data_IF_305610313718
#
_entry.id   IF_305610313718
#
_cell.length_a   1.000
_cell.length_b   1.000
_cell.length_c   1.000
_cell.angle_alpha   90.00
_cell.angle_beta   90.00
_cell.angle_gamma   90.00
#
_symmetry.space_group_name_H-M   'P 1'
#
loop_
_entity.id
_entity.type
_entity.pdbx_description
1 polymer ?
#
# COMPACT_ATOMS: atom_id res chain seq x y z
N UNK A 1 6.89 14.49 12.34
CA UNK A 1 5.63 13.99 11.95
C UNK A 1 5.25 12.48 11.99
N UNK A 2 4.37 11.84 12.15
CA UNK A 2 4.38 10.65 11.81
C UNK A 2 3.17 10.14 10.86
N UNK A 3 3.09 8.97 10.35
CA UNK A 3 1.71 8.70 9.05
C UNK A 3 1.98 7.18 9.18
N UNK A 4 1.34 6.92 9.51
CA UNK A 4 0.68 5.37 9.74
C UNK A 4 -0.12 4.53 8.80
N UNK A 5 0.59 3.44 8.19
CA UNK A 5 -0.18 2.75 7.02
C UNK A 5 -0.91 1.53 7.24
N UNK A 6 -2.31 1.42 7.28
CA UNK A 6 -2.89 0.31 6.96
C UNK A 6 -3.14 -0.44 5.67
N UNK A 7 -4.00 -1.38 5.78
CA UNK A 7 -4.49 -2.03 4.93
C UNK A 7 -5.55 -2.86 4.97
N UNK A 8 -5.89 -3.89 5.05
CA UNK A 8 -6.59 -4.96 5.03
C UNK A 8 -7.46 -5.20 6.99
N UNK A 9 -8.70 -5.01 7.33
CA UNK A 9 -9.36 -5.27 8.77
C UNK A 9 -10.29 -6.30 8.32
N UNK A 10 -9.77 -7.55 9.25
CA UNK A 10 -10.79 -8.71 9.50
C UNK A 10 -10.05 -9.03 11.19
N UNK A 11 -11.16 -10.64 11.24
CA UNK A 11 -10.93 -10.78 12.47
C UNK A 11 -9.83 -12.27 12.64
N UNK A 12 -9.70 -12.67 11.14
CA UNK A 12 -9.02 -13.28 10.84
C UNK A 12 -8.33 -13.12 9.15
N UNK A 13 -7.24 -13.76 8.78
CA UNK A 13 -7.13 -13.76 7.56
C UNK A 13 -7.80 -14.41 6.28
N UNK A 14 -8.09 -14.12 5.37
CA UNK A 14 -8.65 -14.47 4.67
C UNK A 14 -7.78 -14.93 3.77
N UNK A 15 -8.28 -16.43 2.75
CA UNK A 15 -7.58 -16.92 1.73
C UNK A 15 -6.80 -15.92 1.22
N UNK A 16 -7.49 -14.70 0.33
CA UNK A 16 -6.62 -14.06 -0.67
C UNK A 16 -5.74 -12.79 0.04
N UNK A 17 -5.70 -13.24 1.34
CA UNK A 17 -4.55 -12.11 2.50
C UNK A 17 -3.96 -12.53 2.93
N UNK A 18 -4.15 -13.93 3.17
CA UNK A 18 -3.19 -14.63 4.29
C UNK A 18 -1.61 -14.37 3.83
N UNK A 19 -0.97 -14.87 4.79
CA UNK A 19 0.57 -14.38 4.35
C UNK A 19 0.78 -13.21 3.76
N UNK A 20 0.30 -12.43 4.05
CA UNK A 20 0.39 -10.91 3.33
C UNK A 20 0.85 -10.00 4.53
N UNK A 21 0.74 -9.98 5.83
CA UNK A 21 1.22 -9.76 7.03
C UNK A 21 0.55 -7.96 7.15
N UNK A 22 -0.37 -7.75 6.24
CA UNK A 22 -1.58 -6.51 6.18
C UNK A 22 -2.83 -6.51 6.82
N UNK A 23 -3.12 -7.61 7.81
CA UNK A 23 -4.64 -7.62 8.00
C UNK A 23 -4.19 -7.36 9.67
N UNK A 24 -5.19 -6.07 9.63
CA UNK A 24 -5.52 -5.75 11.24
C UNK A 24 -6.53 -6.29 11.74
N UNK A 25 -6.38 -6.43 13.27
CA UNK A 25 -7.82 -6.92 13.70
C UNK A 25 -8.79 -6.06 14.24
N UNK A 26 -10.61 -6.16 13.72
CA UNK A 26 -11.15 -4.89 14.58
C UNK A 26 -10.77 -4.67 16.00
N UNK A 27 -10.55 -5.11 16.91
CA UNK A 27 -10.80 -4.55 18.03
C UNK A 27 -9.37 -4.30 18.69
N UNK A 28 -8.48 -4.40 18.03
CA UNK A 28 -7.05 -4.02 17.78
C UNK A 28 -7.01 -2.56 17.01
N UNK A 29 -7.20 -2.36 15.99
CA UNK A 29 -7.65 -0.94 15.40
C UNK A 29 -8.38 -0.50 16.49
N UNK A 30 -9.68 -0.68 16.57
CA UNK A 30 -10.36 0.10 17.77
C UNK A 30 -9.19 0.60 18.80
N UNK A 31 -8.56 -0.12 19.75
CA UNK A 31 -7.46 0.74 21.16
C UNK A 31 -6.76 1.24 19.98
N UNK A 32 -6.10 1.14 19.06
CA UNK A 32 -5.17 1.51 18.14
C UNK A 32 -5.56 3.25 18.08
N UNK A 33 -6.80 3.66 17.47
CA UNK A 33 -7.77 4.67 17.23
C UNK A 33 -8.21 5.54 18.72
N UNK A 34 -8.16 4.50 19.56
CA UNK A 34 -8.34 5.27 21.07
C UNK A 34 -6.80 6.14 21.61
N UNK A 35 -5.70 5.11 21.31
CA UNK A 35 -4.83 5.96 22.03
C UNK A 35 -4.38 6.63 20.86
N UNK A 36 -4.59 6.82 20.00
CA UNK A 36 -3.73 7.48 18.49
C UNK A 36 -4.86 9.20 18.77
N UNK A 37 -6.33 8.51 19.09
CA UNK A 37 -6.54 10.39 19.66
C UNK A 37 -6.42 10.63 20.89
N UNK A 38 -5.98 9.90 22.04
CA UNK A 38 -5.74 10.66 23.32
C UNK A 38 -4.34 11.35 22.79
N UNK A 39 -3.52 11.03 22.21
CA UNK A 39 -2.08 11.08 22.33
C UNK A 39 -1.67 11.78 21.00
N UNK A 40 -2.13 11.96 20.11
CA UNK A 40 -1.87 12.82 18.92
C UNK A 40 -2.69 13.90 17.79
N UNK A 41 -2.53 15.04 17.80
CA UNK A 41 -3.53 15.49 16.61
C UNK A 41 -3.30 14.53 15.19
N UNK A 42 -4.66 13.83 15.12
CA UNK A 42 -4.33 13.09 13.76
C UNK A 42 -5.32 13.95 12.41
N UNK A 43 -4.73 14.72 11.55
CA UNK A 43 -5.00 15.52 10.96
C UNK A 43 -5.28 15.02 9.48
N UNK A 44 -6.34 15.42 8.54
CA UNK A 44 -6.45 15.58 7.36
C UNK A 44 -5.38 15.94 6.16
N UNK A 45 -4.97 15.20 4.79
CA UNK A 45 -4.00 15.55 4.16
C UNK A 45 -4.12 17.07 3.84
N UNK A 46 -5.16 17.55 4.18
CA UNK A 46 -4.80 19.19 3.58
C UNK A 46 -3.81 20.11 4.17
N UNK A 47 -3.82 19.55 5.84
CA UNK A 47 -3.39 19.75 6.59
C UNK A 47 -1.66 19.93 6.78
N UNK A 48 -1.35 18.40 5.97
CA UNK A 48 -0.40 17.54 5.79
C UNK A 48 0.15 18.76 4.20
N UNK A 49 -0.04 19.09 3.16
CA UNK A 49 0.08 19.64 2.05
C UNK A 49 0.21 21.10 2.44
N UNK A 50 -0.74 21.97 2.99
CA UNK A 50 -0.25 22.88 3.60
C UNK A 50 0.87 23.93 4.77
N UNK A 51 1.61 22.28 5.51
CA UNK A 51 2.34 22.75 6.31
C UNK A 51 1.82 23.37 7.86
N UNK A 52 0.70 23.73 7.69
CA UNK A 52 0.05 23.78 9.05
C UNK A 52 -0.34 22.97 10.06
N UNK A 53 1.02 22.34 10.73
CA UNK A 53 1.16 20.96 11.77
C UNK A 53 1.17 21.84 12.60
N UNK A 54 -0.06 21.17 13.43
CA UNK A 54 -0.06 21.14 15.31
C UNK A 54 0.69 20.47 16.11
N UNK A 55 0.62 20.89 17.02
CA UNK A 55 2.11 20.04 17.86
C UNK A 55 1.33 18.24 17.76
N UNK A 56 2.30 17.23 17.91
CA UNK A 56 2.29 16.14 17.70
C UNK A 56 1.19 15.25 16.77
N UNK A 57 1.54 15.65 15.32
CA UNK A 57 0.95 15.80 14.42
C UNK A 57 1.16 14.28 13.67
N UNK A 58 0.18 13.24 13.36
CA UNK A 58 -0.25 12.31 12.86
C UNK A 58 -0.88 12.23 11.68
N UNK A 59 -1.12 11.50 11.12
CA UNK A 59 -1.99 10.95 9.59
C UNK A 59 -1.91 9.61 9.59
N UNK A 60 -3.58 9.35 9.67
CA UNK A 60 -3.96 7.64 9.25
C UNK A 60 -3.92 7.58 7.46
N UNK A 61 -3.48 6.32 7.09
CA UNK A 61 -3.43 6.10 5.59
C UNK A 61 -3.42 4.49 5.73
N UNK A 62 -4.54 4.40 4.45
CA UNK A 62 -4.87 2.71 4.38
C UNK A 62 -4.52 2.39 2.46
N UNK A 63 -4.12 1.38 2.80
CA UNK A 63 -3.87 1.41 1.10
C UNK A 63 -4.69 0.54 0.23
N UNK A 64 -4.50 -0.26 -0.89
CA UNK A 64 -5.27 -1.25 -1.86
C UNK A 64 -6.58 -1.16 -1.57
N UNK A 65 -7.24 -0.10 -1.44
CA UNK A 65 -8.97 0.17 -1.40
C UNK A 65 -9.83 -1.20 -1.24
N UNK A 66 -9.24 -2.16 -0.03
CA UNK A 66 -10.26 -3.25 0.74
C UNK A 66 -11.38 -3.44 0.83
N UNK A 67 -12.52 -3.82 0.66
CA UNK A 67 -13.90 -3.81 1.17
C UNK A 67 -14.09 -3.48 2.91
N UNK A 68 -13.13 -4.34 3.20
CA UNK A 68 -13.12 -4.01 4.98
C UNK A 68 -12.74 -2.64 5.39
N UNK A 69 -12.26 -1.40 4.34
CA UNK A 69 -11.96 -0.59 4.71
C UNK A 69 -13.33 0.10 4.92
N UNK A 70 -14.53 0.05 4.31
CA UNK A 70 -15.47 0.90 3.98
C UNK A 70 -16.36 0.20 4.91
N UNK A 71 -16.79 -1.35 5.17
CA UNK A 71 -17.39 -2.09 6.27
C UNK A 71 -16.76 -1.87 8.11
N UNK A 72 -15.85 -1.81 7.86
CA UNK A 72 -14.60 -1.93 9.61
C UNK A 72 -14.36 -0.13 9.95
N UNK A 73 -13.28 -0.10 9.10
CA UNK A 73 -12.37 1.23 8.99
C UNK A 73 -12.79 2.34 9.38
N UNK A 74 -13.95 2.48 7.69
CA UNK A 74 -14.45 3.88 8.00
C UNK A 74 -15.19 4.26 9.23
N UNK A 75 -16.44 3.34 9.40
CA UNK A 75 -17.18 3.98 10.53
C UNK A 75 -16.33 4.05 12.03
N UNK A 76 -15.62 3.35 12.40
CA UNK A 76 -14.62 3.49 13.44
C UNK A 76 -13.88 4.52 13.48
N UNK A 77 -13.57 4.95 12.25
CA UNK A 77 -12.64 6.47 12.11
C UNK A 77 -13.49 7.67 12.35
N UNK A 78 -15.00 7.28 11.55
CA UNK A 78 -16.38 8.30 11.59
C UNK A 78 -16.57 8.64 13.00
N UNK A 79 -16.73 7.53 13.78
CA UNK A 79 -17.19 7.19 15.02
C UNK A 79 -16.17 8.11 15.86
N UNK A 80 -14.99 8.54 15.66
CA UNK A 80 -13.91 8.73 16.76
C UNK A 80 -13.54 10.40 16.30
N UNK A 81 -14.73 10.41 15.08
CA UNK A 81 -14.06 11.97 14.30
C UNK A 81 -12.73 12.18 13.43
N UNK A 82 -12.07 10.76 13.42
CA UNK A 82 -10.44 11.15 12.85
C UNK A 82 -10.67 10.92 11.64
N UNK A 83 -10.03 11.60 10.79
CA UNK A 83 -9.32 11.96 9.13
C UNK A 83 -8.54 10.90 9.15
N UNK A 84 -8.91 10.50 7.74
CA UNK A 84 -7.80 9.39 6.97
C UNK A 84 -7.61 9.59 5.23
N UNK A 85 -6.60 8.77 5.18
CA UNK A 85 -6.52 8.98 3.91
C UNK A 85 -6.75 7.61 3.02
N UNK A 86 -6.95 7.02 1.63
CA UNK A 86 -7.28 6.07 1.61
C UNK A 86 -6.39 5.89 0.05
N UNK A 87 -5.32 5.55 -0.39
CA UNK A 87 -4.79 4.89 -1.79
C UNK A 87 -5.05 4.24 -2.51
N UNK A 88 -6.00 4.27 -3.24
CA UNK A 88 -7.13 3.41 -4.39
C UNK A 88 -6.18 3.00 -5.28
N UNK A 89 -6.21 1.68 -6.11
CA UNK A 89 -5.94 1.02 -6.78
C UNK A 89 -7.28 1.03 -7.89
N UNK A 90 -7.70 1.62 -8.90
CA UNK A 90 -8.85 2.15 -9.70
C UNK A 90 -9.51 0.45 -10.40
N UNK A 91 -8.46 -0.09 -11.27
CA UNK A 91 -8.51 -1.29 -11.53
C UNK A 91 -9.17 -2.57 -10.78
N UNK A 92 -8.85 -3.13 -9.73
CA UNK A 92 -9.92 -3.82 -9.03
C UNK A 92 -10.94 -3.57 -8.56
N UNK A 93 -11.52 -2.11 -8.37
CA UNK A 93 -12.69 -1.53 -7.86
C UNK A 93 -13.93 -1.64 -9.48
N UNK A 94 -12.83 -1.35 -10.75
CA UNK A 94 -14.01 -0.71 -11.94
C UNK A 94 -13.64 -2.24 -12.59
N UNK A 95 -13.12 -3.42 -12.86
CA UNK A 95 -12.61 -4.14 -13.66
C UNK A 95 -12.59 -5.45 -12.66
N UNK A 96 -13.08 -6.60 -13.35
CA UNK A 96 -12.81 -8.11 -12.53
C UNK A 96 -10.89 -8.61 -12.64
N UNK A 97 -10.22 -7.88 -11.97
CA UNK A 97 -8.99 -7.89 -11.43
C UNK A 97 -8.91 -8.27 -10.05
N UNK A 98 -7.47 -9.16 -10.04
CA UNK A 98 -6.94 -9.66 -8.80
C UNK A 98 -5.28 -9.30 -8.81
N UNK A 99 -4.92 -8.17 -8.17
CA UNK A 99 -3.75 -8.81 -7.95
C UNK A 99 -2.86 -10.01 -7.98
N UNK A 100 -1.63 -9.98 -8.58
CA UNK A 100 -1.06 -11.30 -8.40
C UNK A 100 -0.76 -11.69 -7.01
N UNK A 101 -0.39 -10.91 -6.30
CA UNK A 101 0.05 -11.15 -4.61
C UNK A 101 -1.42 -12.36 -4.71
N UNK A 102 -2.25 -12.01 -4.38
CA UNK A 102 -4.10 -12.25 -4.16
C UNK A 102 -3.87 -13.49 -4.36
N UNK A 103 -3.32 -14.27 -6.03
CA UNK A 103 -3.45 -15.27 -6.39
C UNK A 103 -2.23 -16.30 -6.15
N UNK A 104 -1.01 -15.93 -5.59
CA UNK A 104 0.11 -16.49 -4.94
C UNK A 104 -0.53 -16.81 -3.23
N UNK A 105 -1.48 -16.55 -2.69
CA UNK A 105 -1.99 -16.23 -1.63
C UNK A 105 -2.62 -17.81 -1.63
N UNK A 106 -3.69 -17.67 -2.58
CA UNK A 106 -4.21 -18.46 -2.99
C UNK A 106 -3.56 -20.03 -3.14
N UNK A 107 -2.38 -19.79 -3.85
CA UNK A 107 -1.80 -20.73 -3.89
C UNK A 107 -0.75 -21.33 -2.67
N UNK A 108 -0.88 -20.86 -1.85
CA UNK A 108 -0.35 -21.14 -1.08
C UNK A 108 0.88 -20.20 -0.15
N UNK A 109 0.94 -19.30 -0.60
CA UNK A 109 1.96 -17.48 -0.03
C UNK A 109 3.48 -18.28 -0.48
N UNK A 110 4.27 -18.35 0.67
CA UNK A 110 5.72 -18.65 0.07
C UNK A 110 6.22 -20.28 -0.22
N UNK A 111 4.46 -21.20 0.70
CA UNK A 111 4.95 -22.56 -0.06
C UNK A 111 4.54 -22.68 -1.86
N UNK A 112 4.53 -21.62 -2.52
CA UNK A 112 3.75 -21.79 -3.88
C UNK A 112 5.08 -21.29 -4.42
N UNK A 113 6.18 -21.10 -3.84
CA UNK A 113 7.32 -20.50 -4.75
C UNK A 113 8.13 -21.24 -5.76
N UNK A 114 8.09 -22.53 -5.98
CA UNK A 114 8.35 -23.49 -6.77
C UNK A 114 7.56 -23.26 -7.84
N UNK A 115 6.42 -23.25 -8.02
CA UNK A 115 5.10 -22.76 -8.68
C UNK A 115 4.91 -21.18 -9.50
N UNK A 116 5.19 -20.14 -8.54
CA UNK A 116 5.46 -19.01 -8.91
C UNK A 116 6.66 -19.10 -10.11
N UNK A 117 7.91 -19.78 -10.21
CA UNK A 117 9.41 -19.80 -10.32
C UNK A 117 8.89 -20.41 -11.77
N UNK A 118 8.46 -21.64 -11.52
CA UNK A 118 7.78 -21.93 -13.14
C UNK A 118 7.10 -21.56 -13.94
N UNK A 119 5.87 -21.04 -13.35
CA UNK A 119 5.05 -19.91 -14.30
C UNK A 119 6.18 -18.78 -14.81
N UNK A 120 7.14 -18.27 -14.06
CA UNK A 120 7.94 -16.95 -14.73
C UNK A 120 8.94 -17.39 -15.50
N UNK A 121 9.57 -19.18 -15.30
CA UNK A 121 10.04 -19.62 -16.33
C UNK A 121 9.59 -20.15 -17.85
N UNK A 122 7.92 -20.19 -18.00
CA UNK A 122 7.38 -20.36 -18.94
C UNK A 122 7.19 -19.55 -20.20
N UNK A 123 6.57 -18.60 -18.81
CA UNK A 123 6.49 -17.05 -19.43
C UNK A 123 7.59 -16.01 -20.45
N UNK A 124 8.35 -16.45 -19.06
CA UNK A 124 10.24 -14.87 -19.22
C UNK A 124 10.89 -15.63 -19.78
N UNK A 125 11.23 -17.12 -19.39
CA UNK A 125 12.28 -17.57 -19.77
C UNK A 125 12.96 -17.79 -17.99
N UNK A 126 13.99 -18.91 -18.23
CA UNK A 126 14.60 -19.16 -16.76
C UNK A 126 15.74 -18.05 -16.28
N UNK A 127 16.33 -17.26 -16.78
CA UNK A 127 17.11 -16.36 -16.52
C UNK A 127 16.45 -15.20 -15.66
N UNK A 128 15.47 -14.55 -16.13
CA UNK A 128 13.91 -14.09 -15.61
C UNK A 128 13.75 -14.76 -14.18
N UNK A 129 12.95 -15.97 -14.47
CA UNK A 129 12.93 -16.71 -13.69
C UNK A 129 13.73 -16.88 -12.12
N UNK A 130 14.84 -16.62 -12.48
CA UNK A 130 16.49 -16.58 -11.53
C UNK A 130 16.23 -14.77 -11.17
N UNK A 131 16.36 -14.19 -12.11
CA UNK A 131 16.15 -12.92 -11.54
C UNK A 131 15.50 -12.01 -10.98
N UNK A 132 14.09 -12.80 -11.02
CA UNK A 132 13.06 -12.14 -10.46
C UNK A 132 12.64 -12.78 -9.12
N UNK A 133 13.53 -13.84 -8.79
CA UNK A 133 13.67 -14.52 -7.18
C UNK A 133 12.41 -15.00 -6.86
N UNK A 134 11.48 -15.56 -7.98
CA UNK A 134 10.27 -16.00 -7.65
C UNK A 134 8.94 -14.57 -7.48
N UNK A 135 9.63 -14.19 -7.67
CA UNK A 135 8.28 -12.22 -7.31
C UNK A 135 8.60 -11.96 -8.68
N UNK A 136 6.83 -12.26 -9.19
CA UNK A 136 6.55 -11.45 -9.95
C UNK A 136 5.99 -10.10 -10.70
N UNK A 137 6.30 -9.40 -9.31
CA UNK A 137 6.29 -7.90 -9.26
C UNK A 137 7.41 -7.16 -9.78
N UNK A 138 8.54 -7.86 -9.90
CA UNK A 138 9.71 -7.69 -10.00
C UNK A 138 9.77 -7.64 -12.21
N UNK A 139 9.18 -7.73 -12.25
CA UNK A 139 8.50 -8.21 -13.66
C UNK A 139 7.89 -6.77 -14.22
N UNK A 140 7.92 -6.32 -15.37
CA UNK A 140 7.35 -5.22 -16.34
C UNK A 140 5.26 -5.74 -16.35
N UNK A 141 4.89 -5.08 -16.21
CA UNK A 141 3.20 -5.41 -16.27
C UNK A 141 2.55 -6.39 -17.70
N UNK A 142 3.41 -6.60 -18.58
CA UNK A 142 2.68 -7.41 -19.37
C UNK A 142 3.40 -8.97 -19.00
N UNK A 143 4.50 -9.13 -18.87
CA UNK A 143 4.84 -10.50 -18.24
C UNK A 143 4.63 -10.41 -17.08
N UNK A 144 4.19 -9.82 -15.90
CA UNK A 144 3.65 -9.75 -14.57
C UNK A 144 2.20 -10.82 -15.19
N UNK A 145 1.63 -9.55 -15.77
CA UNK A 145 -0.23 -9.97 -16.41
C UNK A 145 0.09 -11.87 -17.09
N UNK A 146 0.78 -12.02 -17.84
CA UNK A 146 0.80 -13.19 -18.18
C UNK A 146 1.27 -14.15 -17.29
N UNK A 147 2.21 -14.32 -16.22
CA UNK A 147 2.74 -14.97 -15.47
C UNK A 147 1.33 -15.27 -14.23
N UNK A 148 0.49 -13.67 -14.05
CA UNK A 148 -0.40 -14.25 -13.47
C UNK A 148 -1.96 -14.70 -13.88
N UNK A 149 -2.15 -14.91 -15.03
CA UNK A 149 -3.13 -16.02 -15.65
C UNK A 149 -2.73 -17.01 -16.06
N UNK A 150 -1.33 -17.21 -15.90
CA UNK A 150 -0.65 -18.43 -15.64
C UNK A 150 -0.93 -18.87 -14.38
N UNK A 151 -1.00 -18.56 -13.20
CA UNK A 151 -1.24 -18.91 -12.01
C UNK A 151 -2.52 -19.43 -11.81
N UNK A 152 -3.35 -18.43 -11.89
CA UNK A 152 -5.07 -18.66 -12.03
C UNK A 152 -5.37 -19.99 -12.90
N UNK A 153 -4.87 -20.03 -14.17
CA UNK A 153 -5.02 -21.79 -14.65
C UNK A 153 -4.59 -22.73 -13.98
N UNK A 154 -3.45 -22.78 -13.10
CA UNK A 154 -3.12 -23.62 -12.34
C UNK A 154 -3.98 -23.80 -11.36
N UNK A 155 -5.04 -22.62 -10.65
CA UNK A 155 -5.85 -23.15 -9.51
C UNK A 155 -7.21 -23.36 -9.94
N UNK A 156 -7.31 -24.15 -11.71
CA UNK A 156 -8.17 -24.18 -12.26
C UNK A 156 -9.88 -23.37 -12.24
N UNK A 157 -9.48 -22.21 -12.04
CA UNK A 157 -10.74 -21.24 -12.46
C UNK A 157 -10.41 -19.96 -13.46
N UNK A 158 -11.07 -18.61 -13.15
CA UNK A 158 -10.44 -17.76 -13.98
C UNK A 158 -10.48 -16.64 -13.45
N UNK A 159 -10.33 -15.35 -13.97
CA UNK A 159 -10.09 -14.16 -12.71
C UNK A 159 -11.06 -13.68 -12.73
N UNK A 160 -12.04 -13.88 -13.24
CA UNK A 160 -13.50 -13.25 -12.80
C UNK A 160 -14.36 -13.69 -11.91
N UNK A 161 -14.39 -15.47 -11.83
CA UNK A 161 -14.74 -15.79 -10.97
C UNK A 161 -13.79 -15.37 -9.48
N UNK A 162 -12.60 -15.34 -9.51
CA UNK A 162 -11.68 -15.24 -7.96
C UNK A 162 -12.09 -13.97 -7.63
N UNK A 163 -11.92 -12.78 -8.54
CA UNK A 163 -12.54 -11.54 -8.30
C UNK A 163 -14.27 -11.30 -7.38
N UNK A 164 -14.98 -12.23 -8.11
CA UNK A 164 -16.59 -12.64 -7.35
C UNK A 164 -16.22 -13.27 -5.94
N UNK A 165 -15.48 -13.85 -6.06
CA UNK A 165 -15.96 -14.96 -4.98
C UNK A 165 -14.69 -14.40 -3.84
N UNK A 166 -14.40 -14.14 -3.90
CA UNK A 166 -13.12 -13.60 -3.05
C UNK A 166 -13.48 -11.85 -2.01
N UNK A 167 -14.51 -11.40 -2.99
CA UNK A 167 -15.23 -10.00 -2.60
C UNK A 167 -14.20 -8.86 -2.19
N UNK A 168 -12.78 -9.10 -2.19
CA UNK A 168 -11.65 -8.19 -1.23
C UNK A 168 -11.76 -6.65 -1.65
N UNK A 169 -12.58 -6.47 -2.53
CA UNK A 169 -11.95 -5.26 -2.78
C UNK A 169 -13.09 -4.08 -2.96
N UNK A 170 -13.32 -2.67 -2.85
CA UNK A 170 -14.43 -1.84 -2.41
C UNK A 170 -15.29 -1.82 -3.94
N UNK A 171 -17.09 -1.56 -4.08
CA UNK A 171 -17.36 -0.79 -5.17
C UNK A 171 -16.82 0.32 -5.55
N UNK A 172 -17.71 1.18 -6.65
CA UNK A 172 -17.40 2.23 -7.09
C UNK A 172 -18.01 3.54 -6.27
N UNK A 173 -19.35 2.49 -5.55
CA UNK A 173 -20.39 2.83 -4.97
C UNK A 173 -20.03 3.63 -3.34
N UNK A 174 -18.88 2.04 -2.99
CA UNK A 174 -18.75 2.52 -1.63
C UNK A 174 -17.01 3.52 -1.57
N UNK A 175 -16.64 3.52 -2.64
CA UNK A 175 -15.78 4.75 -3.04
C UNK A 175 -16.27 6.12 -2.79
N UNK A 176 -17.47 6.11 -3.34
CA UNK A 176 -18.10 7.49 -3.61
C UNK A 176 -19.00 8.21 -1.94
N UNK A 177 -18.75 7.14 -1.16
CA UNK A 177 -19.37 7.43 -0.15
C UNK A 177 -18.01 7.78 1.28
N UNK A 178 -16.82 7.26 0.97
CA UNK A 178 -15.90 7.40 2.25
C UNK A 178 -15.65 8.67 2.37
N UNK A 179 -15.61 9.84 1.94
CA UNK A 179 -15.15 11.38 1.99
C UNK A 179 -16.35 11.59 2.93
N UNK A 180 -17.42 11.05 2.74
CA UNK A 180 -18.63 11.74 3.96
C UNK A 180 -18.69 10.83 5.11
N UNK A 181 -17.89 9.78 5.24
CA UNK A 181 -17.33 9.17 6.27
C UNK A 181 -15.52 9.57 7.22
N UNK A 182 -15.18 10.93 6.37
CA UNK A 182 -14.22 11.44 6.88
C UNK A 182 -12.84 10.60 6.50
N UNK A 183 -13.08 9.68 5.30
CA UNK A 183 -11.75 9.13 4.15
C UNK A 183 -11.72 9.99 2.79
N UNK A 184 -10.73 10.79 2.99
CA UNK A 184 -10.28 11.02 1.63
C UNK A 184 -9.48 10.58 0.77
N UNK A 185 -9.84 10.00 -0.62
CA UNK A 185 -9.33 9.02 -1.52
C UNK A 185 -8.08 9.56 -2.58
N UNK A 186 -7.22 8.86 -2.26
CA UNK A 186 -5.87 9.17 -3.01
C UNK A 186 -5.54 8.26 -4.32
N UNK A 187 -4.19 8.12 -4.93
CA UNK A 187 -3.84 7.38 -5.80
C UNK A 187 -2.51 6.38 -5.07
N UNK A 188 -3.20 5.26 -6.07
CA UNK A 188 -1.91 3.71 -5.15
C UNK A 188 -1.33 3.48 -6.90
N UNK A 189 -1.58 4.07 -7.81
CA UNK A 189 -1.48 3.43 -9.52
C UNK A 189 -2.91 2.51 -10.06
N UNK A 190 -3.00 2.16 -10.57
CA UNK A 190 -3.90 1.38 -11.46
C UNK A 190 -4.13 0.38 -11.02
N UNK A 191 -2.66 -0.52 -11.09
CA UNK A 191 -2.87 -2.11 -10.79
C UNK A 191 -2.13 -2.54 -9.72
N UNK A 192 -1.57 -1.95 -8.69
CA UNK A 192 -0.52 -1.98 -7.97
C UNK A 192 0.50 -2.42 -8.42
N UNK A 193 1.32 -1.37 -8.65
CA UNK A 193 2.59 -1.65 -9.88
C UNK A 193 3.99 -1.39 -9.57
N UNK A 194 4.79 -2.06 -9.71
CA UNK A 194 6.57 -1.74 -8.85
C UNK A 194 6.91 -0.41 -9.79
N UNK A 195 6.88 0.40 -9.84
CA UNK A 195 6.60 1.59 -10.28
C UNK A 195 7.88 2.19 -11.28
N UNK A 196 9.39 1.39 -10.49
CA UNK A 196 10.44 0.96 -11.02
C UNK A 196 10.61 0.28 -12.54
N UNK A 197 9.87 -0.33 -12.68
CA UNK A 197 10.10 -1.58 -13.62
C UNK A 197 8.85 -0.75 -14.80
N UNK A 198 7.84 0.41 -14.58
CA UNK A 198 7.35 0.70 -15.57
C UNK A 198 8.17 1.80 -17.05
N UNK A 199 7.90 1.48 -18.12
CA UNK A 199 8.58 1.97 -19.51
C UNK A 199 7.69 3.61 -19.35
N UNK A 200 7.90 4.80 -20.07
CA UNK A 200 7.81 5.70 -20.36
C UNK A 200 5.68 5.60 -20.33
N UNK A 201 5.29 5.26 -20.96
CA UNK A 201 3.73 5.20 -21.38
C UNK A 201 2.89 4.30 -20.00
N UNK A 202 3.29 3.39 -19.84
CA UNK A 202 3.25 2.88 -18.71
C UNK A 202 3.39 3.42 -16.79
N UNK A 203 4.27 4.40 -17.03
CA UNK A 203 4.25 5.07 -15.88
C UNK A 203 3.31 6.46 -16.07
N UNK A 204 2.80 6.53 -17.10
CA UNK A 204 1.73 7.93 -17.35
C UNK A 204 0.26 7.30 -17.10
N UNK A 205 0.18 5.88 -17.38
CA UNK A 205 -1.37 5.22 -17.55
C UNK A 205 -1.02 4.52 -15.76
N UNK A 206 -0.31 4.10 -15.17
CA UNK A 206 -0.60 3.65 -14.02
C UNK A 206 -0.38 5.08 -12.87
N UNK A 207 0.54 6.21 -12.91
CA UNK A 207 0.14 6.99 -12.56
C UNK A 207 -1.06 8.40 -12.57
N UNK A 208 -1.00 8.65 -13.83
CA UNK A 208 -1.73 10.04 -14.30
C UNK A 208 -3.05 9.10 -14.62
N UNK A 209 -3.28 8.29 -15.43
CA UNK A 209 -4.68 7.69 -15.56
C UNK A 209 -5.64 6.83 -14.31
N UNK A 210 -4.59 6.60 -13.71
CA UNK A 210 -5.15 6.24 -12.14
C UNK A 210 -5.38 7.24 -11.27
N UNK A 211 -5.24 8.53 -11.53
CA UNK A 211 -5.60 10.16 -11.14
C UNK A 211 -6.99 10.46 -11.65
N UNK A 212 -7.24 10.53 -12.91
CA UNK A 212 -8.23 10.85 -13.62
C UNK A 212 -9.08 9.71 -13.51
N UNK A 213 -9.18 8.41 -13.82
CA UNK A 213 -10.22 7.34 -12.72
C UNK A 213 -10.73 7.74 -11.33
N UNK A 214 -9.72 7.65 -10.75
CA UNK A 214 -10.55 7.94 -9.24
C UNK A 214 -11.10 9.46 -9.29
N UNK A 215 -10.61 10.58 -9.80
CA UNK A 215 -10.75 11.86 -10.27
C UNK A 215 -12.51 11.74 -10.50
N UNK A 216 -12.85 10.71 -11.70
CA UNK A 216 -13.84 10.80 -12.61
C UNK A 216 -14.77 10.13 -11.67
N UNK A 217 -14.29 9.46 -10.49
CA UNK A 217 -15.30 8.46 -9.55
C UNK A 217 -15.57 9.22 -8.55
N UNK A 218 -15.16 9.98 -7.92
CA UNK A 218 -15.28 10.86 -6.98
C UNK A 218 -15.82 11.95 -6.88
N UNK A 219 -15.64 12.50 -7.89
CA UNK A 219 -15.89 13.93 -8.65
C UNK A 219 -15.00 14.82 -7.58
N UNK A 220 -13.51 14.55 -7.41
CA UNK A 220 -12.91 14.91 -6.17
C UNK A 220 -11.66 15.34 -6.68
N UNK A 221 -10.69 16.23 -6.47
CA UNK A 221 -9.34 16.63 -6.92
C UNK A 221 -8.44 15.39 -5.86
N UNK A 222 -7.91 14.39 -6.66
CA UNK A 222 -6.80 13.35 -6.36
C UNK A 222 -5.16 14.51 -5.85
N UNK A 223 -5.06 14.74 -4.82
CA UNK A 223 -3.68 15.53 -4.32
C UNK A 223 -2.46 14.61 -4.24
N UNK A 224 -2.86 13.50 -3.69
CA UNK A 224 -1.37 12.31 -2.81
C UNK A 224 -1.33 11.08 -3.45
N UNK A 225 -0.15 10.57 -4.18
CA UNK A 225 0.08 9.70 -4.19
C UNK A 225 1.03 8.87 -3.49
N UNK A 226 0.72 7.24 -3.36
CA UNK A 226 1.47 6.19 -2.79
C UNK A 226 1.87 5.07 -3.19
N UNK A 227 2.96 4.73 -3.12
CA UNK A 227 3.87 3.84 -3.93
C UNK A 227 3.95 2.91 -3.19
N UNK A 228 3.04 1.71 -4.73
CA UNK A 228 2.46 0.41 -4.25
C UNK A 228 4.57 -0.21 -3.32
N UNK A 229 4.61 -0.89 -2.58
CA UNK A 229 5.44 -1.53 -1.76
C UNK A 229 6.24 -0.50 -0.89
N UNK A 230 6.70 0.72 -1.85
CA UNK A 230 6.96 2.17 -1.33
C UNK A 230 8.48 2.13 -1.11
N UNK A 231 9.30 1.47 -1.43
CA UNK A 231 10.70 1.46 -1.24
C UNK A 231 11.71 2.50 -2.14
N UNK A 232 12.72 2.71 -1.08
CA UNK A 232 13.28 4.28 -1.68
C UNK A 232 14.00 3.98 -3.12
N UNK A 233 13.96 2.95 -3.27
CA UNK A 233 14.18 2.46 -4.98
C UNK A 233 13.40 2.35 -6.27
N UNK A 234 12.26 2.60 -5.84
CA UNK A 234 10.64 2.73 -6.45
C UNK A 234 10.65 4.32 -7.19
N UNK A 235 11.22 5.10 -6.08
CA UNK A 235 11.00 7.38 -6.26
C UNK A 235 12.22 7.14 -7.29
N UNK A 236 12.34 6.60 -8.65
CA UNK A 236 13.09 7.03 -9.00
C UNK A 236 12.81 8.81 -9.82
N UNK A 237 14.13 9.53 -10.25
CA UNK A 237 13.52 10.59 -11.03
C UNK A 237 12.59 10.13 -11.97
N UNK A 238 12.74 9.61 -13.04
CA UNK A 238 11.29 9.79 -14.01
C UNK A 238 10.14 9.39 -13.48
N UNK A 239 10.05 8.67 -12.37
CA UNK A 239 8.49 8.45 -11.75
C UNK A 239 8.31 9.58 -10.94
N UNK A 240 8.68 10.08 -10.17
CA UNK A 240 8.75 11.43 -9.13
C UNK A 240 8.21 12.31 -10.81
N UNK A 241 9.08 12.55 -11.92
CA UNK A 241 8.79 14.17 -12.56
C UNK A 241 7.18 13.33 -13.05
N UNK A 242 6.76 12.14 -13.48
CA UNK A 242 5.14 11.79 -13.59
C UNK A 242 4.63 12.48 -12.71
N UNK A 243 4.73 12.04 -11.63
CA UNK A 243 3.76 12.26 -10.18
C UNK A 243 3.59 13.77 -9.98
N UNK A 244 4.73 14.72 -10.54
CA UNK A 244 4.47 15.82 -9.77
C UNK A 244 3.57 16.37 -11.27
N UNK A 245 3.96 15.98 -12.00
CA UNK A 245 3.58 17.02 -13.64
C UNK A 245 1.70 16.26 -13.71
N UNK A 246 1.90 15.22 -13.00
CA UNK A 246 0.42 14.84 -12.54
C UNK A 246 -0.52 15.62 -11.86
N UNK A 247 0.26 16.57 -10.97
CA UNK A 247 -0.78 17.56 -10.18
C UNK A 247 -0.67 17.08 -8.85
N UNK A 248 -0.34 15.92 -8.32
CA UNK A 248 0.35 14.97 -6.83
C UNK A 248 1.00 16.39 -5.97
N UNK A 249 0.47 16.83 -4.90
CA UNK A 249 1.60 17.36 -3.94
C UNK A 249 1.99 17.28 -2.87
N UNK A 250 1.68 15.26 -2.78
CA UNK A 250 2.08 14.46 -1.46
C UNK A 250 2.55 12.81 -1.93
N UNK A 251 3.48 13.01 -1.82
CA UNK A 251 4.04 11.61 -2.21
C UNK A 251 4.37 10.79 -1.46
N UNK A 252 3.89 9.70 -0.75
CA UNK A 252 4.38 8.32 0.27
C UNK A 252 5.18 7.44 -0.40
N UNK A 253 6.14 7.55 0.82
CA UNK A 253 6.61 5.82 0.29
C UNK A 253 7.00 5.48 1.90
N UNK A 254 7.46 3.61 1.95
CA UNK A 254 7.65 3.28 3.14
C UNK A 254 8.98 3.16 3.77
N UNK A 255 8.81 2.72 5.14
CA UNK A 255 10.53 2.63 5.08
C UNK A 255 11.31 4.16 5.54
N UNK A 256 11.12 5.06 5.26
CA UNK A 256 11.40 5.99 5.92
C UNK A 256 12.09 6.04 6.75
N UNK A 257 13.65 7.22 7.15
CA UNK A 257 13.59 7.03 8.42
C UNK A 257 12.93 7.78 9.09
N UNK A 258 12.86 8.76 9.06
CA UNK A 258 12.44 10.31 9.97
C UNK A 258 12.22 11.18 8.44
N UNK A 259 10.49 11.37 8.47
CA UNK A 259 10.14 12.55 8.28
C UNK A 259 10.75 14.27 8.33
N UNK A 260 11.48 14.36 9.26
CA UNK A 260 12.40 15.48 9.31
C UNK A 260 13.75 15.73 8.30
N UNK A 261 14.00 14.53 8.10
CA UNK A 261 15.09 14.09 7.44
C UNK A 261 14.65 13.72 5.62
N UNK A 262 13.49 13.96 5.11
CA UNK A 262 12.73 13.86 3.78
C UNK A 262 13.52 14.34 2.83
N UNK A 263 13.73 13.55 1.81
CA UNK A 263 14.78 14.05 0.44
C UNK A 263 14.27 15.57 -0.27
N UNK A 264 12.78 15.20 -0.10
CA UNK A 264 12.15 17.01 -0.54
C UNK A 264 10.64 16.89 -0.23
N UNK A 265 10.51 18.07 -0.22
CA UNK A 265 9.10 18.47 0.38
C UNK A 265 7.62 17.91 0.39
N UNK A 266 7.70 17.41 -0.69
CA UNK A 266 6.44 16.39 -1.16
C UNK A 266 6.80 14.90 -0.62
N UNK A 267 7.71 15.03 0.10
CA UNK A 267 8.36 13.45 -0.23
C UNK A 267 7.83 12.83 0.97
N UNK A 268 7.38 11.59 1.73
CA UNK A 268 7.09 11.73 3.12
C UNK A 268 6.80 10.13 3.67
N UNK A 269 7.57 9.64 4.34
CA UNK A 269 7.39 8.18 4.98
C UNK A 269 6.60 7.95 5.68
N UNK A 270 6.30 6.59 5.69
CA UNK A 270 5.10 5.60 6.35
C UNK A 270 5.56 4.88 7.27
N UNK A 271 4.56 4.19 7.97
CA UNK A 271 5.02 3.30 9.05
C UNK A 271 4.21 1.98 9.12
N UNK A 272 4.39 1.03 8.29
CA UNK A 272 2.89 0.30 8.17
C UNK A 272 2.84 -0.71 10.03
N UNK A 273 1.45 -0.69 10.19
CA UNK A 273 0.77 -0.79 11.38
C UNK A 273 0.11 -2.18 11.34
N UNK A 274 -0.39 -2.82 11.73
CA UNK A 274 -1.26 -4.36 11.81
C UNK A 274 -1.62 -4.63 13.12
N UNK A 275 -0.96 -5.43 13.55
CA UNK A 275 -0.92 -6.15 14.94
C UNK A 275 -0.78 -5.87 16.58
N UNK A 276 -0.01 -5.13 15.98
CA UNK A 276 0.51 -3.91 17.41
C UNK A 276 -0.34 -3.40 18.74
N UNK A 277 -0.27 -3.89 19.99
CA UNK A 277 -0.91 -3.57 20.92
C UNK A 277 -0.24 -2.04 21.07
N UNK A 278 -1.73 -1.24 21.74
CA UNK A 278 -0.82 0.57 22.14
C UNK A 278 -0.17 0.74 22.48
N UNK A 279 1.08 -0.33 23.33
CA UNK A 279 2.05 -0.21 23.87
C UNK A 279 3.12 -0.25 22.86
N UNK A 280 3.06 -0.98 22.00
CA UNK A 280 3.70 -1.72 21.17
C UNK A 280 3.65 -0.89 19.82
N UNK A 281 2.48 0.20 19.84
CA UNK A 281 2.69 1.36 18.87
C UNK A 281 3.30 2.40 19.74
N UNK A 282 3.19 3.08 20.83
CA UNK A 282 3.81 3.56 21.32
C UNK A 282 5.51 3.63 21.05
N UNK A 283 5.88 2.02 21.23
CA UNK A 283 7.16 1.55 21.29
C UNK A 283 7.79 2.48 19.59
N UNK A 284 7.20 1.54 18.79
CA UNK A 284 7.23 2.11 17.16
C UNK A 284 7.25 3.71 17.05
N UNK A 285 6.50 4.24 17.79
CA UNK A 285 6.48 6.03 16.91
C UNK A 285 7.18 6.65 17.48
N UNK A 286 7.94 6.02 18.70
CA UNK A 286 8.25 6.85 19.86
C UNK A 286 9.90 6.55 19.88
N UNK A 287 10.25 5.02 20.25
CA UNK A 287 11.09 4.70 20.40
C UNK A 287 12.40 3.89 19.23
N UNK A 288 11.64 3.70 18.25
CA UNK A 288 12.58 3.30 16.72
C UNK A 288 13.14 4.26 16.39
N UNK A 289 12.69 5.35 15.70
CA UNK A 289 13.26 6.47 15.37
C UNK A 289 14.26 7.10 16.02
N UNK A 290 14.11 6.89 17.48
CA UNK A 290 15.80 7.40 18.34
C UNK A 290 16.56 6.31 18.49
N UNK A 291 15.99 5.13 18.61
CA UNK A 291 16.79 4.05 18.85
C UNK A 291 17.91 3.62 16.90
N UNK A 292 16.78 3.91 16.06
CA UNK A 292 17.64 3.99 14.78
C UNK A 292 18.51 5.03 14.71
N UNK A 293 18.30 6.59 15.07
CA UNK A 293 19.37 7.60 15.47
C UNK A 293 20.65 7.25 15.83
N UNK A 294 20.52 6.58 17.06
CA UNK A 294 21.69 5.41 18.48
C UNK A 294 22.49 4.85 17.10
N UNK A 295 22.15 3.81 16.63
CA UNK A 295 22.50 2.91 15.88
C UNK A 295 23.18 3.55 15.06
N UNK A 296 22.76 4.26 14.05
CA UNK A 296 24.28 4.64 13.22
C UNK A 296 25.19 5.29 13.19
N UNK A 297 25.06 5.74 14.42
CA UNK A 297 26.45 6.29 15.02
C UNK A 297 27.60 4.95 15.32
N UNK A 298 27.20 3.88 15.29
CA UNK A 298 27.82 2.86 15.78
C UNK A 298 28.15 1.92 14.55
N UNK A 299 29.76 1.74 14.24
CA UNK A 299 29.96 0.64 13.03
C UNK A 299 29.27 -0.63 12.91
N UNK A 300 29.19 -0.86 11.47
CA UNK A 300 28.28 -2.09 10.96
C UNK A 300 28.99 -3.32 11.94
N UNK A 301 28.04 -3.95 12.76
CA UNK A 301 28.47 -5.26 13.18
C UNK A 301 29.02 -5.77 11.69
N UNK A 302 30.43 -6.77 11.78
CA UNK A 302 30.90 -7.81 11.46
C UNK A 302 29.78 -8.93 10.76
N UNK A 303 29.60 -9.21 9.62
CA UNK A 303 29.06 -10.12 9.27
C UNK A 303 29.30 -11.65 9.26
N UNK A 304 28.26 -12.06 10.14
CA UNK A 304 29.02 -14.01 10.59
C UNK A 304 29.60 -14.14 9.52
N UNK A 305 30.51 -14.82 9.54
CA UNK A 305 31.07 -15.96 8.47
C UNK A 305 30.25 -17.22 8.02
N UNK A 306 29.52 -16.99 6.80
CA UNK A 306 29.29 -18.44 6.70
C UNK A 306 30.17 -19.23 6.33
N UNK A 307 29.50 -20.57 7.39
CA UNK A 307 30.49 -21.93 7.12
C UNK A 307 29.09 -22.54 6.60
#
# INVERSE_FOLDING_TARGET
MNILTYHHFASADAAGTRQLGITTHPGRFAAQLDYLAATYNVIPLDRLISGELPARPLLITIDDAYRSVFEIAAPMLAQRRLPAVLFVNPRPVSEAFVPVDHVICLLGGPRAEGVVRDAIGEVAGRDAATAAAANPNALGPGLREAVKQRLIAKLGTTETALHRDLELFLTSDQIRQLPGLGVEVANHTTSHTLCRTLSAGERHDEIAGAKDAIEALTGRPVRAFAFPWGQSGDATPAVLDVVRASGHQATFLMHGLDNAKRPAPDIWYRSLVTSETPAGLQIALRLKPRLRRAWRGLPALPTAPTG
#
